data_IF_474175544300
#
_entry.id   IF_474175544300
#
_cell.length_a   1.000
_cell.length_b   1.000
_cell.length_c   1.000
_cell.angle_alpha   90.00
_cell.angle_beta   90.00
_cell.angle_gamma   90.00
#
_symmetry.space_group_name_H-M   'P 1'
#
loop_
_entity.id
_entity.type
_entity.pdbx_description
1 polymer ?
#
# COMPACT_ATOMS: atom_id res chain seq x y z
N UNK A 1 -0.06 10.22 6.11
CA UNK A 1 -0.34 9.34 5.07
C UNK A 1 -0.15 10.68 4.01
N UNK A 2 1.06 9.65 3.29
CA UNK A 2 2.03 10.28 2.29
C UNK A 2 1.72 9.63 0.66
N UNK A 3 0.45 10.32 -0.09
CA UNK A 3 0.38 9.55 -1.47
C UNK A 3 1.14 10.41 -2.37
N UNK A 4 1.58 9.27 -3.34
CA UNK A 4 3.45 9.41 -4.28
C UNK A 4 2.96 8.75 -5.73
N UNK A 5 2.63 9.44 -6.86
CA UNK A 5 2.24 9.12 -8.17
C UNK A 5 3.31 8.52 -9.21
N UNK A 6 3.45 7.25 -10.17
CA UNK A 6 4.65 6.70 -10.48
C UNK A 6 4.79 7.74 -11.70
N UNK A 7 4.49 8.76 -12.06
CA UNK A 7 5.17 9.47 -13.65
C UNK A 7 5.48 10.65 -13.31
N UNK A 8 6.05 10.73 -12.14
CA UNK A 8 6.41 12.62 -11.58
C UNK A 8 8.01 12.40 -11.13
N UNK A 9 8.54 11.74 -11.48
CA UNK A 9 10.21 12.05 -10.85
C UNK A 9 10.12 11.09 -9.32
N UNK A 10 9.31 10.40 -9.07
CA UNK A 10 8.87 10.16 -7.60
C UNK A 10 9.89 8.77 -7.30
N UNK A 11 10.84 8.25 -8.34
CA UNK A 11 11.46 7.55 -8.02
C UNK A 11 12.56 8.08 -6.91
N UNK A 12 12.46 9.12 -6.92
CA UNK A 12 13.72 9.92 -5.86
C UNK A 12 13.10 10.04 -4.70
N UNK A 13 11.49 10.55 -4.21
CA UNK A 13 10.39 10.51 -3.43
C UNK A 13 10.03 9.69 -2.53
N UNK A 14 10.18 8.48 -3.37
CA UNK A 14 9.68 7.16 -2.73
C UNK A 14 10.84 6.34 -1.87
N UNK A 15 12.14 6.85 -2.63
CA UNK A 15 13.72 6.26 -2.28
C UNK A 15 13.59 7.08 -0.72
N UNK A 16 13.42 8.73 -0.90
CA UNK A 16 13.60 9.28 0.07
C UNK A 16 12.42 8.64 1.54
N UNK A 17 11.48 8.64 0.98
CA UNK A 17 10.45 8.10 1.64
C UNK A 17 11.10 7.02 2.91
N UNK A 18 11.17 6.01 1.95
CA UNK A 18 11.78 4.81 2.38
C UNK A 18 13.32 4.96 3.01
N UNK A 19 13.84 5.60 3.23
CA UNK A 19 14.72 6.64 3.87
C UNK A 19 14.46 6.97 5.29
N UNK A 20 13.35 7.37 5.30
CA UNK A 20 12.86 7.30 6.84
C UNK A 20 12.44 6.25 7.14
N UNK A 21 13.24 6.54 8.69
CA UNK A 21 13.28 5.59 9.42
C UNK A 21 11.27 5.40 9.96
N UNK A 22 11.43 4.27 10.53
CA UNK A 22 9.91 3.20 10.63
C UNK A 22 8.72 4.25 10.21
N UNK A 23 9.23 4.52 8.57
CA UNK A 23 8.10 4.71 7.72
C UNK A 23 7.52 3.11 7.35
N UNK A 24 6.33 2.96 7.13
CA UNK A 24 5.74 1.92 6.47
C UNK A 24 5.50 2.50 5.32
N UNK A 25 6.01 1.51 4.28
CA UNK A 25 5.80 1.73 3.05
C UNK A 25 4.84 0.80 2.13
N UNK A 26 3.56 1.14 1.33
CA UNK A 26 2.63 0.64 0.98
C UNK A 26 3.09 0.39 -0.96
N UNK A 27 3.65 -0.40 -1.17
CA UNK A 27 4.35 -0.46 -2.68
C UNK A 27 2.99 -0.77 -3.25
N UNK A 28 2.27 -0.13 -4.41
CA UNK A 28 1.51 -0.64 -5.38
C UNK A 28 0.07 -1.68 -4.87
N UNK A 29 -0.90 -1.04 -4.03
CA UNK A 29 -1.39 -1.81 -3.16
C UNK A 29 -2.75 -1.97 -4.24
N UNK A 30 -2.74 -1.27 -5.37
CA UNK A 30 -3.97 -1.34 -6.34
C UNK A 30 -3.62 -2.15 -7.61
N UNK A 31 -2.27 -2.82 -7.50
CA UNK A 31 -1.74 -3.85 -8.53
C UNK A 31 -2.80 -4.79 -8.98
N UNK A 32 -3.71 -5.58 -8.15
CA UNK A 32 -4.82 -6.19 -8.43
C UNK A 32 -6.26 -5.81 -9.18
N UNK A 33 -6.70 -4.74 -8.69
CA UNK A 33 -7.40 -3.99 -9.11
C UNK A 33 -7.23 -3.01 -10.48
N UNK A 34 -6.20 -2.78 -10.97
CA UNK A 34 -5.68 -1.91 -11.91
C UNK A 34 -5.83 -2.98 -13.48
N UNK A 35 -5.99 -2.68 -14.35
CA UNK A 35 -6.13 -2.82 -15.75
C UNK A 35 -5.14 -1.39 -17.11
N UNK A 36 -3.96 -1.60 -17.77
CA UNK A 36 -3.67 -0.39 -18.58
C UNK A 36 -3.16 0.69 -17.20
N UNK A 37 -2.84 0.46 -15.88
CA UNK A 37 -2.65 1.43 -15.07
C UNK A 37 -4.02 2.71 -14.72
N UNK A 38 -5.10 1.66 -14.41
CA UNK A 38 -6.69 2.30 -14.34
C UNK A 38 -6.91 1.36 -12.76
N UNK A 39 -8.30 1.85 -12.06
CA UNK A 39 -8.59 1.05 -11.90
C UNK A 39 -9.89 0.65 -12.28
N UNK A 40 -10.32 -0.58 -12.54
CA UNK A 40 -11.27 -1.32 -13.04
C UNK A 40 -12.29 -0.63 -12.18
N UNK A 41 -13.90 0.00 -12.97
CA UNK A 41 -14.85 0.09 -12.65
C UNK A 41 -15.61 -0.48 -11.85
N UNK A 42 -15.77 -1.71 -12.13
CA UNK A 42 -16.37 -2.88 -10.83
C UNK A 42 -15.28 -3.16 -9.81
N UNK A 43 -14.21 -2.29 -9.41
CA UNK A 43 -13.32 -2.58 -8.92
C UNK A 43 -13.15 -1.42 -7.29
N UNK A 44 -13.58 -0.61 -8.17
CA UNK A 44 -13.52 1.05 -7.51
C UNK A 44 -13.82 0.77 -6.08
N UNK A 45 -14.77 0.01 -5.80
CA UNK A 45 -15.18 0.03 -3.89
C UNK A 45 -14.55 -0.96 -3.45
N UNK A 46 -14.21 -1.69 -4.23
CA UNK A 46 -12.74 -2.76 -3.19
C UNK A 46 -11.14 -2.26 -2.67
N UNK A 47 -11.19 -1.56 -4.47
CA UNK A 47 -9.90 -0.37 -3.85
C UNK A 47 -10.03 0.67 -2.65
N UNK A 48 -11.22 1.00 -2.38
CA UNK A 48 -11.33 1.85 -1.77
C UNK A 48 -11.56 1.19 0.05
N UNK A 49 -12.17 0.08 -0.13
CA UNK A 49 -12.09 -0.60 0.68
C UNK A 49 -10.63 -1.04 1.36
N UNK A 50 -10.05 -1.57 0.30
CA UNK A 50 -8.55 -1.81 0.72
C UNK A 50 -7.78 -0.67 1.47
N UNK A 51 -8.11 0.84 0.59
CA UNK A 51 -7.21 1.89 1.62
C UNK A 51 -7.65 2.16 2.48
N UNK A 52 -8.70 1.81 2.87
CA UNK A 52 -9.75 2.15 4.60
C UNK A 52 -8.64 1.64 5.07
N UNK A 53 -8.56 -0.05 5.03
CA UNK A 53 -8.25 -0.98 5.89
C UNK A 53 -6.56 -0.84 5.48
N UNK A 54 -5.98 -0.11 4.95
CA UNK A 54 -4.48 -0.16 4.90
C UNK A 54 -3.85 1.04 5.66
N UNK A 55 -5.04 1.89 5.22
CA UNK A 55 -4.32 3.21 6.74
C UNK A 55 -4.44 2.95 7.63
N UNK A 56 -5.73 2.04 8.11
CA UNK A 56 -5.65 2.04 9.58
C UNK A 56 -4.95 0.80 9.93
N UNK A 57 -4.03 -0.01 9.14
CA UNK A 57 -3.21 -0.88 9.43
C UNK A 57 -3.75 -2.06 9.84
N UNK A 58 -4.62 -2.39 9.31
CA UNK A 58 -5.87 -3.57 9.60
C UNK A 58 -5.31 -5.00 8.42
N UNK A 59 -4.04 -4.91 8.14
CA UNK A 59 -3.38 -5.94 7.09
C UNK A 59 -4.15 -7.11 7.64
N UNK A 60 -4.63 -7.68 8.43
CA UNK A 60 -5.29 -9.17 8.81
C UNK A 60 -6.46 -9.38 7.99
N UNK A 61 -7.63 -7.94 7.52
CA UNK A 61 -8.75 -7.81 6.42
C UNK A 61 -8.38 -8.06 5.27
N UNK A 62 -6.91 -8.50 4.53
CA UNK A 62 -6.37 -8.23 3.38
C UNK A 62 -5.38 -8.91 3.15
N UNK A 63 -5.32 -10.45 3.66
CA UNK A 63 -4.30 -11.07 4.10
C UNK A 63 -3.46 -11.49 2.55
N UNK A 64 -4.32 -11.15 1.40
CA UNK A 64 -3.80 -11.43 -0.05
C UNK A 64 -2.71 -10.13 -0.46
N UNK A 65 -2.67 -9.30 -0.15
CA UNK A 65 -2.08 -8.03 0.04
C UNK A 65 -0.76 -7.97 1.24
N UNK A 66 -1.23 -8.36 2.69
CA UNK A 66 -0.13 -8.97 3.32
C UNK A 66 0.57 -9.77 3.24
N UNK A 67 0.43 -10.75 2.63
CA UNK A 67 1.06 -12.01 1.80
C UNK A 67 2.24 -11.41 1.07
N UNK A 68 1.63 -10.83 -0.04
CA UNK A 68 2.23 -10.12 -0.77
C UNK A 68 3.34 -8.94 -0.33
N UNK A 69 3.23 -8.38 0.45
CA UNK A 69 4.20 -7.70 1.28
C UNK A 69 5.14 -8.53 1.52
N UNK A 70 5.03 -9.44 2.69
CA UNK A 70 5.75 -10.50 3.52
C UNK A 70 6.66 -11.54 2.98
N UNK A 71 5.70 -12.11 1.87
CA UNK A 71 6.56 -12.91 0.93
C UNK A 71 7.40 -12.78 -0.13
N UNK A 72 7.50 -13.75 -0.23
CA UNK A 72 8.50 -14.44 -1.25
C UNK A 72 8.53 -13.11 -3.15
N UNK A 73 7.39 -12.58 -2.87
CA UNK A 73 7.21 -11.93 -3.99
C UNK A 73 7.80 -10.60 -4.18
N UNK A 74 8.80 -10.15 -2.87
CA UNK A 74 10.05 -8.67 -3.21
C UNK A 74 9.07 -7.76 -3.33
N UNK A 75 8.44 -7.67 -2.55
CA UNK A 75 7.66 -6.09 -2.26
C UNK A 75 7.73 -5.27 -1.00
N UNK A 76 8.93 -6.42 -0.08
CA UNK A 76 9.02 -6.01 1.09
C UNK A 76 10.03 -5.08 1.09
N UNK A 77 11.09 -5.64 0.28
CA UNK A 77 12.31 -4.91 -0.14
C UNK A 77 12.00 -3.37 -0.27
N UNK A 78 11.02 -2.66 -1.34
CA UNK A 78 10.51 -1.75 -1.15
C UNK A 78 10.23 -0.98 0.03
N UNK A 79 10.21 -1.46 1.11
CA UNK A 79 9.63 -1.20 2.72
C UNK A 79 11.44 -1.61 3.47
N UNK A 80 12.24 -0.61 3.72
CA UNK A 80 13.13 -0.52 4.26
C UNK A 80 12.67 -1.10 5.74
N UNK A 81 11.86 -0.63 6.14
CA UNK A 81 11.76 -0.51 7.98
C UNK A 81 10.92 -2.16 7.78
N UNK A 82 10.62 -2.49 7.12
CA UNK A 82 10.04 -4.00 7.11
C UNK A 82 11.17 -4.60 6.63
N UNK A 83 12.23 -4.67 5.90
CA UNK A 83 13.10 -5.19 5.46
C UNK A 83 14.36 -5.29 6.67
N UNK A 84 14.12 -4.16 7.22
CA UNK A 84 14.82 -4.00 8.34
C UNK A 84 14.74 -5.37 9.71
N UNK A 85 13.23 -5.39 9.85
CA UNK A 85 13.12 -5.52 11.07
C UNK A 85 12.46 -7.66 10.45
N UNK A 86 12.17 -7.75 9.42
CA UNK A 86 11.86 -8.86 9.24
C UNK A 86 13.09 -9.32 8.73
N UNK A 87 14.37 -9.19 8.07
CA UNK A 87 15.60 -9.92 7.92
C UNK A 87 15.09 -11.33 7.00
N UNK A 88 14.15 -11.23 6.37
CA UNK A 88 14.03 -12.57 5.99
C UNK A 88 13.02 -13.39 6.45
N UNK A 89 12.80 -13.45 7.40
CA UNK A 89 12.03 -14.37 8.65
C UNK A 89 10.87 -14.33 8.75
N UNK A 90 10.34 -15.71 8.65
CA UNK A 90 8.95 -16.39 7.83
C UNK A 90 7.58 -15.26 8.75
N UNK A 91 7.83 -14.29 9.89
CA UNK A 91 7.26 -14.09 10.71
C UNK A 91 6.43 -12.69 9.62
N UNK A 92 7.26 -12.12 9.00
CA UNK A 92 6.46 -11.06 7.86
C UNK A 92 5.82 -11.62 7.56
N UNK A 93 5.96 -13.04 6.72
CA UNK A 93 4.30 -13.39 5.94
C UNK A 93 3.52 -13.60 6.99
N UNK A 94 2.80 -13.43 8.28
CA UNK A 94 1.80 -13.31 9.08
C UNK A 94 1.42 -11.47 8.87
N UNK A 95 -0.29 -11.33 8.47
CA UNK A 95 -0.51 -10.02 8.06
C UNK A 95 -1.18 -9.52 9.76
N UNK A 96 -1.30 -10.16 10.69
CA UNK A 96 -1.37 -9.99 12.41
C UNK A 96 -0.12 -9.27 12.40
N UNK A 97 1.63 -10.03 12.00
CA UNK A 97 2.55 -9.42 12.50
C UNK A 97 2.58 -8.37 11.22
N UNK A 98 2.39 -8.35 10.38
CA UNK A 98 2.89 -6.87 9.86
C UNK A 98 1.88 -5.43 9.96
N UNK A 99 0.50 -5.96 10.27
CA UNK A 99 -0.39 -5.21 11.21
C UNK A 99 0.45 -4.51 12.31
N UNK A 100 0.89 -5.15 13.30
CA UNK A 100 1.60 -4.57 14.04
C UNK A 100 2.77 -4.08 13.67
N UNK A 101 3.59 -4.15 12.96
CA UNK A 101 4.48 -3.25 12.28
C UNK A 101 4.27 -1.98 11.61
N UNK A 102 3.11 -1.82 11.30
CA UNK A 102 2.71 -0.62 10.48
C UNK A 102 1.31 0.36 11.30
N UNK A 103 1.05 -0.58 12.70
CA UNK A 103 1.21 0.52 14.00
C UNK A 103 1.78 1.25 14.43
N UNK A 104 2.96 0.33 14.88
CA UNK A 104 4.08 1.18 15.37
C UNK A 104 5.17 2.06 13.85
N UNK A 105 4.40 1.70 13.00
CA UNK A 105 5.53 3.51 12.24
C UNK A 105 5.01 4.69 12.19
N UNK A 106 5.80 5.61 12.52
CA UNK A 106 5.47 6.68 12.51
C UNK A 106 4.94 7.44 11.51
N UNK A 107 4.97 7.04 10.21
CA UNK A 107 4.68 7.61 8.98
C UNK A 107 4.24 6.49 8.36
N UNK A 108 2.93 6.97 7.58
CA UNK A 108 2.62 5.59 5.98
C UNK A 108 2.70 6.39 5.08
N UNK A 109 3.60 5.78 4.01
CA UNK A 109 3.66 5.59 2.60
C UNK A 109 2.91 5.01 1.41
N UNK A 110 2.05 5.49 0.58
CA UNK A 110 1.56 4.54 -0.32
C UNK A 110 2.12 5.42 -1.72
N UNK A 111 2.82 4.03 -2.55
CA UNK A 111 2.94 4.55 -4.08
C UNK A 111 1.68 3.83 -4.61
N UNK A 112 0.94 4.50 -6.03
CA UNK A 112 0.57 4.06 -6.51
C UNK A 112 0.52 4.21 -7.89
N UNK A 113 0.32 3.36 -8.99
CA UNK A 113 0.31 3.56 -10.57
C UNK A 113 -0.71 4.28 -10.98
N UNK A 114 -1.05 5.76 -11.32
CA UNK A 114 -2.26 6.12 -12.25
C UNK A 114 -3.61 5.44 -11.64
N UNK A 115 -3.92 6.50 -9.61
CA UNK A 115 -4.91 6.51 -9.79
C UNK A 115 -5.72 7.85 -10.69
N UNK A 116 -6.31 6.90 -11.83
CA UNK A 116 -7.60 8.25 -12.18
C UNK A 116 -8.74 7.35 -11.63
N UNK A 117 -9.50 8.06 -10.31
CA UNK A 117 -10.86 8.41 -9.65
C UNK A 117 -11.43 8.94 -10.44
N UNK A 118 -12.51 8.52 -11.32
CA UNK A 118 -13.76 9.53 -11.60
C UNK A 118 -14.03 9.52 -10.50
N UNK A 119 -14.42 11.14 -10.74
CA UNK A 119 -14.65 11.97 -9.44
C UNK A 119 -16.05 12.05 -9.66
N UNK A 120 -16.46 11.31 -8.99
CA UNK A 120 -18.15 10.80 -8.50
C UNK A 120 -19.01 12.17 -8.43
N UNK A 121 -19.57 12.58 -9.64
CA UNK A 121 -21.15 13.27 -9.83
C UNK A 121 -21.53 13.56 -8.84
N UNK A 122 -21.48 13.89 -8.16
CA UNK A 122 -23.42 14.38 -6.93
C UNK A 122 -24.02 13.99 -8.20
N UNK A 123 -25.03 12.56 -7.70
CA UNK A 123 -26.44 12.97 -7.81
C UNK A 123 -27.26 13.79 -6.69
N UNK A 124 -27.66 14.63 -7.58
CA UNK A 124 -28.55 15.80 -6.68
C UNK A 124 -29.51 14.72 -7.00
N UNK A 125 -30.15 14.89 -5.62
CA UNK A 125 -31.62 13.62 -5.74
C UNK A 125 -32.76 15.00 -5.78
N UNK A 126 -33.37 14.82 -6.35
CA UNK A 126 -34.58 15.72 -6.89
C UNK A 126 -35.21 15.48 -5.81
#
# INVERSE_FOLDING_TARGET
LIVTYHQSGVTLLGKLLTHVPRTFFHFEPFALFTQGGRIRPSKERYALELLDELARCRLWKVPLYAISLGGSGGSYKFNRFLADVCQGGDSCSSPSYVSSLCLRAETQAFEVKRLSVSQGSKQDVV
#
